data_IF_625462665450
#
_entry.id   IF_625462665450
#
_cell.length_a   1.000
_cell.length_b   1.000
_cell.length_c   1.000
_cell.angle_alpha   90.00
_cell.angle_beta   90.00
_cell.angle_gamma   90.00
#
_symmetry.space_group_name_H-M   'P 1'
#
loop_
_entity.id
_entity.type
_entity.pdbx_description
1 polymer ?
#
# COMPACT_ATOMS: atom_id res chain seq x y z
N UNK A 1 -18.53 10.48 -17.14
CA UNK A 1 -17.96 9.94 -15.98
C UNK A 1 -17.56 10.88 -14.63
N UNK A 2 -18.18 9.94 -13.52
CA UNK A 2 -17.80 10.84 -12.09
C UNK A 2 -16.46 11.05 -11.97
N UNK A 3 -15.70 10.00 -12.25
CA UNK A 3 -14.23 10.23 -11.66
C UNK A 3 -13.46 10.36 -13.38
N UNK A 4 -12.40 11.17 -13.02
CA UNK A 4 -11.47 10.88 -14.45
C UNK A 4 -9.99 10.48 -13.92
N UNK A 5 -9.87 10.05 -12.69
CA UNK A 5 -8.33 8.95 -12.48
C UNK A 5 -9.06 7.99 -11.52
N UNK A 6 -7.72 6.82 -10.80
CA UNK A 6 -8.01 5.49 -10.34
C UNK A 6 -6.94 6.27 -9.53
N UNK A 7 -6.72 5.91 -8.29
CA UNK A 7 -5.69 6.10 -7.59
C UNK A 7 -5.70 4.40 -6.91
N UNK A 8 -4.53 3.90 -6.89
CA UNK A 8 -4.37 2.65 -6.44
C UNK A 8 -2.99 2.33 -5.00
N UNK A 9 -4.19 2.22 -4.50
CA UNK A 9 -2.66 1.57 -2.99
C UNK A 9 -1.57 0.42 -3.86
N UNK A 10 -0.75 0.02 -3.56
CA UNK A 10 0.14 -1.31 -4.30
C UNK A 10 -0.07 -2.09 -3.37
N UNK A 11 0.14 -2.51 -1.92
CA UNK A 11 0.27 -3.85 -1.50
C UNK A 11 -0.99 -3.66 -0.97
N UNK A 12 -1.22 -5.54 -1.78
CA UNK A 12 -2.79 -5.72 -1.33
C UNK A 12 -3.72 -4.90 -2.29
N UNK A 13 -3.21 -4.53 -3.72
CA UNK A 13 -3.89 -4.51 -4.23
C UNK A 13 -3.51 -4.28 -5.74
N UNK A 14 -2.47 -3.47 -5.98
CA UNK A 14 -1.88 -4.46 -7.31
C UNK A 14 -0.98 -5.88 -7.51
N UNK A 15 -0.15 -5.55 -6.00
CA UNK A 15 0.63 -6.92 -5.47
C UNK A 15 0.23 -6.88 -4.20
N UNK A 16 1.18 -8.60 -3.79
CA UNK A 16 1.16 -8.44 -2.21
C UNK A 16 2.62 -9.21 -2.24
N UNK A 17 3.16 -8.01 -1.30
CA UNK A 17 4.04 -8.25 -0.70
C UNK A 17 4.59 -8.38 0.63
N UNK A 18 2.83 -8.87 1.40
CA UNK A 18 2.51 -9.46 2.72
C UNK A 18 3.77 -10.57 3.01
N UNK A 19 3.89 -11.64 2.45
CA UNK A 19 5.02 -12.77 2.81
C UNK A 19 6.46 -12.36 3.04
N UNK A 20 7.21 -11.18 2.60
CA UNK A 20 7.94 -10.51 2.45
C UNK A 20 8.14 -9.59 3.84
N UNK A 21 6.83 -8.93 3.84
CA UNK A 21 6.65 -8.16 5.21
C UNK A 21 6.82 -8.80 6.54
N UNK A 22 5.78 -10.12 6.20
CA UNK A 22 6.26 -11.24 7.70
C UNK A 22 7.69 -11.51 7.83
N UNK A 23 8.22 -12.20 6.37
CA UNK A 23 9.39 -12.82 6.86
C UNK A 23 10.72 -11.90 7.60
N UNK A 24 10.65 -10.22 6.98
CA UNK A 24 11.44 -9.47 7.45
C UNK A 24 11.54 -9.19 8.87
N UNK A 25 9.89 -9.11 9.11
CA UNK A 25 9.24 -8.58 11.03
C UNK A 25 9.76 -10.02 11.69
N UNK A 26 9.60 -11.32 11.07
CA UNK A 26 9.48 -12.44 12.13
C UNK A 26 11.57 -12.53 12.56
N UNK A 27 12.25 -12.48 10.88
CA UNK A 27 13.66 -12.21 12.00
C UNK A 27 13.98 -11.22 12.53
N UNK A 28 13.61 -9.68 12.34
CA UNK A 28 14.07 -8.89 13.80
C UNK A 28 13.32 -9.35 15.29
N UNK A 29 12.21 -10.16 15.05
CA UNK A 29 11.29 -10.48 15.93
C UNK A 29 12.22 -11.38 17.00
N UNK A 30 12.09 -12.58 16.02
CA UNK A 30 13.31 -13.47 16.60
C UNK A 30 14.52 -13.42 17.01
N UNK A 31 15.42 -12.36 16.56
CA UNK A 31 16.67 -11.70 16.98
C UNK A 31 16.73 -10.83 18.53
N UNK A 32 15.13 -10.04 18.92
CA UNK A 32 14.97 -9.92 19.92
C UNK A 32 14.35 -10.40 20.76
N UNK A 33 13.89 -11.94 20.77
CA UNK A 33 13.23 -12.75 21.13
C UNK A 33 12.19 -12.62 21.72
N UNK A 34 11.44 -12.02 20.55
CA UNK A 34 9.72 -11.71 21.19
C UNK A 34 9.04 -12.39 19.94
N UNK A 35 7.84 -13.14 20.59
CA UNK A 35 6.71 -13.99 19.52
C UNK A 35 6.05 -12.73 18.79
N UNK A 36 6.42 -13.36 17.38
CA UNK A 36 5.55 -12.50 16.19
C UNK A 36 5.14 -13.40 15.34
N UNK A 37 3.82 -13.82 14.93
CA UNK A 37 2.85 -14.33 13.93
C UNK A 37 1.78 -14.05 12.95
N UNK A 38 1.39 -14.03 12.50
CA UNK A 38 0.59 -14.00 11.56
C UNK A 38 -0.40 -12.88 11.54
N UNK A 39 -1.14 -13.19 13.17
CA UNK A 39 -1.91 -12.90 13.88
C UNK A 39 -1.15 -11.04 13.95
N UNK A 40 -0.34 -10.86 14.28
CA UNK A 40 0.55 -9.90 14.97
C UNK A 40 0.57 -8.65 13.55
N UNK A 41 1.27 -9.77 12.41
CA UNK A 41 1.37 -9.22 11.00
C UNK A 41 0.46 -8.96 10.31
N UNK A 42 -0.99 -9.07 10.58
CA UNK A 42 -2.05 -8.50 10.46
C UNK A 42 -2.52 -6.79 10.62
N UNK A 43 -2.24 -6.79 12.20
CA UNK A 43 -1.84 -5.24 12.71
C UNK A 43 -1.28 -4.21 12.10
N UNK A 44 0.30 -4.87 11.42
CA UNK A 44 1.07 -4.14 10.94
C UNK A 44 0.75 -3.66 9.55
N UNK A 45 -0.33 -3.98 8.46
CA UNK A 45 -1.38 -3.62 7.54
C UNK A 45 -1.36 -2.00 7.57
N UNK A 46 -1.27 -1.22 6.68
CA UNK A 46 -1.50 -0.17 6.54
C UNK A 46 -0.94 1.27 6.65
N UNK A 47 -0.11 0.37 7.83
CA UNK A 47 0.81 1.44 8.56
C UNK A 47 2.15 1.76 8.50
N UNK A 48 2.68 2.65 9.10
CA UNK A 48 4.28 2.99 8.88
C UNK A 48 4.92 1.61 9.11
N UNK A 49 6.32 1.66 8.59
CA UNK A 49 7.03 0.92 9.40
C UNK A 49 7.76 0.95 10.97
N UNK A 50 7.44 2.29 11.18
CA UNK A 50 8.22 2.80 12.62
C UNK A 50 6.61 2.26 13.66
N UNK A 51 5.77 2.70 12.86
CA UNK A 51 4.62 2.17 13.64
C UNK A 51 4.12 0.30 14.06
N UNK A 52 4.66 -0.01 12.91
CA UNK A 52 4.54 -1.48 13.06
C UNK A 52 5.73 -1.92 14.11
N UNK A 53 6.47 -1.27 14.02
CA UNK A 53 7.87 -1.78 14.70
C UNK A 53 7.49 -1.45 16.76
N UNK A 54 6.91 -0.39 16.59
CA UNK A 54 6.10 -0.33 17.73
C UNK A 54 5.26 -1.20 18.44
N UNK A 55 4.32 -1.86 18.03
CA UNK A 55 2.97 -2.93 17.67
C UNK A 55 4.28 -4.22 18.17
N UNK A 56 4.70 -4.52 17.24
CA UNK A 56 5.68 -5.55 17.67
C UNK A 56 6.68 -5.08 19.03
N UNK A 57 6.61 -4.41 19.11
CA UNK A 57 7.79 -4.15 21.01
C UNK A 57 6.42 -4.06 21.95
N UNK A 58 4.64 -3.99 21.46
CA UNK A 58 3.99 -4.21 22.58
C UNK A 58 4.39 -5.09 23.57
N UNK A 59 5.00 -6.67 22.88
CA UNK A 59 5.36 -7.78 23.56
C UNK A 59 6.68 -7.94 24.43
N UNK A 60 7.51 -6.78 24.52
CA UNK A 60 9.23 -6.76 24.53
C UNK A 60 9.02 -6.62 25.87
N UNK A 61 9.65 -7.20 26.96
CA UNK A 61 9.88 -6.36 28.44
C UNK A 61 11.08 -6.01 28.59
N UNK A 62 11.96 -6.23 27.32
CA UNK A 62 13.39 -5.04 27.52
C UNK A 62 12.50 -3.50 26.86
N UNK A 63 13.92 -2.61 26.94
CA UNK A 63 14.28 -1.75 26.32
C UNK A 63 15.34 -1.18 24.97
N UNK A 64 15.23 -1.04 24.08
CA UNK A 64 15.40 -0.17 23.13
C UNK A 64 16.09 0.83 23.24
N UNK A 65 17.09 1.32 23.48
CA UNK A 65 17.67 2.50 22.66
C UNK A 65 17.21 3.40 21.30
N UNK A 66 17.43 4.81 21.06
CA UNK A 66 16.69 5.52 19.92
C UNK A 66 17.45 4.45 18.75
N UNK A 67 19.22 4.37 19.15
CA UNK A 67 20.07 3.85 18.32
C UNK A 67 19.61 2.47 17.68
N UNK A 68 19.42 1.93 18.85
CA UNK A 68 19.02 0.35 18.72
C UNK A 68 17.64 0.12 17.37
N UNK A 69 17.15 0.79 17.93
CA UNK A 69 15.75 0.91 16.96
C UNK A 69 15.56 1.75 15.83
N UNK A 70 16.65 2.36 15.56
CA UNK A 70 16.99 2.79 14.02
C UNK A 70 17.21 1.63 13.38
N UNK A 71 18.49 0.94 14.07
CA UNK A 71 19.43 -0.27 13.65
C UNK A 71 18.48 -1.37 13.20
N UNK A 72 17.43 -1.72 14.32
CA UNK A 72 16.45 -2.87 13.61
C UNK A 72 15.65 -2.12 12.49
N UNK A 73 15.02 -1.31 12.50
CA UNK A 73 14.02 -0.41 11.59
C UNK A 73 15.18 -0.53 10.18
N UNK A 74 16.28 -0.40 10.25
CA UNK A 74 17.16 -0.35 8.94
C UNK A 74 17.49 -1.88 8.49
N UNK A 75 17.84 -2.30 9.57
CA UNK A 75 17.95 -4.27 9.12
C UNK A 75 16.69 -4.39 8.50
N UNK A 76 15.21 -4.53 8.95
CA UNK A 76 14.12 -4.54 8.24
C UNK A 76 14.05 -4.68 7.37
N UNK A 77 14.40 -3.00 7.11
CA UNK A 77 14.55 -2.59 5.31
C UNK A 77 15.27 -3.59 4.72
N UNK A 78 16.23 -3.44 5.13
CA UNK A 78 17.29 -4.39 4.07
C UNK A 78 17.11 -5.97 3.84
N UNK A 79 16.69 -6.36 4.62
CA UNK A 79 15.83 -7.64 4.91
C UNK A 79 15.11 -7.73 3.94
N UNK A 80 14.00 -6.84 3.71
CA UNK A 80 12.59 -6.99 3.09
C UNK A 80 12.81 -6.10 1.80
N UNK A 81 14.14 -5.46 1.57
CA UNK A 81 14.67 -5.24 -0.13
C UNK A 81 15.09 -6.54 -0.54
N UNK A 82 15.85 -7.58 0.04
CA UNK A 82 16.99 -8.52 -0.70
C UNK A 82 15.61 -9.54 -0.57
N UNK A 83 14.54 -9.50 0.28
CA UNK A 83 13.29 -10.35 -0.76
C UNK A 83 12.57 -10.08 -1.55
N UNK A 84 12.14 -8.84 -1.63
CA UNK A 84 11.60 -8.07 -2.75
C UNK A 84 12.62 -8.40 -4.41
N UNK A 85 13.73 -9.46 -4.09
CA UNK A 85 14.46 -9.69 -5.21
C UNK A 85 14.10 -10.81 -6.08
N UNK A 86 13.50 -11.48 -4.94
CA UNK A 86 12.96 -13.18 -5.43
C UNK A 86 11.40 -12.44 -6.46
N UNK A 87 10.96 -11.13 -6.22
CA UNK A 87 9.64 -10.47 -7.15
C UNK A 87 10.22 -10.84 -9.11
N UNK A 88 9.23 -10.59 -9.43
CA UNK A 88 9.28 -11.17 -10.94
C UNK A 88 8.03 -10.33 -11.55
N UNK A 89 8.02 -10.09 -12.86
CA UNK A 89 6.92 -9.80 -13.76
C UNK A 89 5.25 -11.16 -13.46
N UNK A 90 6.07 -12.21 -13.21
CA UNK A 90 4.98 -13.46 -12.68
C UNK A 90 3.88 -12.86 -11.45
N UNK A 91 4.49 -12.07 -10.55
CA UNK A 91 3.87 -11.49 -9.36
C UNK A 91 2.84 -10.42 -9.70
N UNK A 92 2.76 -9.62 -10.83
CA UNK A 92 1.66 -9.21 -11.38
C UNK A 92 0.68 -10.01 -12.16
N UNK A 93 -0.40 -9.89 -11.42
CA UNK A 93 -1.38 -11.05 -11.88
C UNK A 93 -2.45 -10.68 -13.39
N UNK A 94 -2.69 -11.26 -13.84
CA UNK A 94 -2.76 -10.97 -15.62
C UNK A 94 -4.51 -10.44 -15.48
N UNK A 95 -5.03 -10.69 -14.04
CA UNK A 95 -6.52 -9.83 -13.85
C UNK A 95 -6.34 -8.50 -13.52
N UNK A 96 -5.18 -8.04 -12.81
CA UNK A 96 -5.06 -6.71 -12.66
C UNK A 96 -4.51 -5.63 -13.69
N UNK A 97 -3.41 -6.87 -14.33
CA UNK A 97 -2.96 -6.33 -15.85
C UNK A 97 -4.63 -5.77 -16.84
N UNK A 98 -4.90 -6.59 -17.13
CA UNK A 98 -5.92 -6.58 -18.18
C UNK A 98 -7.02 -5.57 -17.49
N UNK A 99 -7.46 -5.32 -15.96
CA UNK A 99 -8.46 -4.34 -15.70
C UNK A 99 -7.51 -3.35 -15.99
N UNK A 100 -6.46 -2.55 -15.44
CA UNK A 100 -5.95 -1.24 -15.69
C UNK A 100 -5.91 -1.03 -17.07
N UNK A 101 -5.40 -1.98 -18.42
CA UNK A 101 -5.28 -1.55 -19.67
C UNK A 101 -6.75 -1.54 -20.08
N UNK A 102 -7.86 -1.68 -19.35
CA UNK A 102 -9.62 -1.82 -19.89
C UNK A 102 -10.03 -0.37 -19.14
N UNK A 103 -9.58 0.11 -18.29
CA UNK A 103 -9.30 1.23 -17.24
C UNK A 103 -8.67 2.51 -18.30
N UNK A 104 -7.83 2.27 -18.80
CA UNK A 104 -7.03 3.56 -19.41
C UNK A 104 -7.43 3.47 -21.29
N UNK A 105 -8.50 2.40 -21.88
CA UNK A 105 -9.24 2.01 -22.61
C UNK A 105 -10.37 2.93 -22.50
N UNK A 106 -10.74 3.00 -21.63
CA UNK A 106 -11.79 4.08 -21.27
C UNK A 106 -11.68 5.24 -20.75
N UNK A 107 -10.52 5.71 -21.00
CA UNK A 107 -10.12 6.84 -20.34
C UNK A 107 -9.66 7.67 -19.18
N UNK A 108 -9.45 6.40 -18.74
CA UNK A 108 -9.28 6.94 -16.70
C UNK A 108 -7.59 7.17 -17.10
N UNK A 109 -7.20 8.42 -15.92
CA UNK A 109 -5.75 8.34 -15.50
C UNK A 109 -5.33 7.36 -14.56
N UNK A 110 -4.60 6.60 -14.48
CA UNK A 110 -4.20 5.79 -13.37
C UNK A 110 -3.19 6.39 -12.62
N UNK A 111 -3.08 6.25 -11.45
CA UNK A 111 -1.85 6.50 -10.00
C UNK A 111 -1.54 5.49 -8.93
N UNK A 112 -0.43 5.56 -8.66
CA UNK A 112 0.01 4.78 -7.60
C UNK A 112 -0.21 5.58 -6.15
N UNK A 113 -0.91 5.21 -5.04
CA UNK A 113 -0.78 6.18 -4.03
C UNK A 113 -0.29 5.47 -2.86
N UNK A 114 1.08 5.22 -2.42
CA UNK A 114 1.55 4.21 -1.48
C UNK A 114 2.22 4.74 -0.39
N UNK A 115 2.31 4.62 1.04
CA UNK A 115 3.43 4.74 1.74
C UNK A 115 4.56 4.31 1.82
N UNK A 116 4.72 3.12 0.68
CA UNK A 116 6.10 2.23 0.74
C UNK A 116 6.57 2.95 0.30
N UNK A 117 7.88 3.35 0.61
CA UNK A 117 9.26 3.83 0.35
C UNK A 117 10.11 2.76 -0.97
N UNK A 118 9.16 2.01 -1.35
CA UNK A 118 9.78 0.98 -1.96
C UNK A 118 8.88 0.53 -3.23
N UNK A 119 7.99 1.31 -3.62
CA UNK A 119 6.85 1.40 -4.53
C UNK A 119 7.58 1.34 -6.10
N UNK A 120 8.24 1.92 -5.90
CA UNK A 120 8.97 2.27 -7.90
C UNK A 120 9.63 1.17 -7.81
N UNK A 121 10.51 0.40 -6.52
CA UNK A 121 11.84 -0.70 -6.97
C UNK A 121 10.93 -1.77 -7.33
N UNK A 122 9.17 -2.10 -6.53
CA UNK A 122 8.17 -3.43 -6.81
C UNK A 122 8.04 -3.08 -8.26
N UNK A 123 7.13 -1.67 -8.84
CA UNK A 123 6.88 -1.65 -9.21
C UNK A 123 7.87 -2.03 -11.08
N UNK A 124 8.99 -1.83 -10.93
CA UNK A 124 9.80 -1.79 -12.22
C UNK A 124 10.25 -3.69 -12.17
N UNK A 125 10.32 -4.28 -10.41
CA UNK A 125 10.11 -5.69 -10.69
C UNK A 125 8.91 -6.32 -11.40
N UNK A 126 7.65 -5.59 -10.95
CA UNK A 126 6.71 -6.32 -12.10
C UNK A 126 6.43 -5.86 -13.18
N UNK A 127 7.40 -5.34 -13.84
CA UNK A 127 7.72 -4.36 -15.68
C UNK A 127 6.10 -3.74 -15.28
N UNK A 128 5.83 -3.09 -14.34
CA UNK A 128 4.25 -2.30 -14.10
C UNK A 128 4.25 -0.64 -14.22
N UNK A 129 5.34 -0.35 -14.31
CA UNK A 129 5.58 1.18 -14.36
C UNK A 129 4.58 2.05 -15.36
N UNK A 130 5.00 1.41 -16.83
CA UNK A 130 4.51 2.09 -17.95
C UNK A 130 2.56 2.15 -17.82
N UNK A 131 1.60 1.28 -17.04
CA UNK A 131 0.59 1.34 -16.58
C UNK A 131 0.06 2.33 -15.77
N UNK A 132 1.03 3.21 -15.25
CA UNK A 132 0.63 4.36 -14.21
C UNK A 132 1.31 5.77 -14.91
N UNK A 133 0.24 6.84 -15.04
CA UNK A 133 0.76 7.94 -15.38
C UNK A 133 1.25 8.68 -14.23
N UNK A 134 1.42 8.28 -12.70
CA UNK A 134 1.55 8.61 -11.96
C UNK A 134 1.80 7.84 -11.09
N UNK A 135 2.65 8.12 -9.52
CA UNK A 135 3.47 7.68 -8.76
C UNK A 135 3.71 8.21 -7.31
N UNK A 136 2.38 8.13 -6.68
CA UNK A 136 3.08 8.78 -5.32
C UNK A 136 3.50 7.70 -4.36
N UNK A 137 4.65 7.87 -3.58
CA UNK A 137 5.29 6.68 -2.79
C UNK A 137 5.31 7.74 -1.47
N UNK A 138 6.26 6.77 -0.49
CA UNK A 138 7.15 7.55 0.43
C UNK A 138 8.06 8.34 0.59
N UNK A 139 8.86 8.05 -0.53
CA UNK A 139 9.92 9.33 -0.88
C UNK A 139 9.70 10.37 -1.07
N UNK A 140 8.22 10.80 -1.75
CA UNK A 140 7.93 12.32 -2.19
C UNK A 140 6.98 12.77 -1.02
N UNK A 141 6.27 11.79 0.58
CA UNK A 141 5.45 12.21 0.93
C UNK A 141 6.26 12.44 2.60
N UNK A 142 5.72 12.86 3.71
CA UNK A 142 6.29 13.35 4.81
C UNK A 142 5.41 12.51 5.76
N UNK A 143 3.98 12.62 5.54
CA UNK A 143 3.33 12.10 6.55
C UNK A 143 2.94 10.61 6.11
N UNK A 144 2.83 9.66 6.82
CA UNK A 144 1.81 7.93 6.04
C UNK A 144 0.28 8.14 6.67
N UNK A 145 -0.31 7.34 5.52
CA UNK A 145 -2.23 7.34 6.04
C UNK A 145 -2.24 6.72 7.56
N UNK A 146 -3.00 7.30 8.05
CA UNK A 146 -4.34 7.76 7.40
C UNK A 146 -3.60 9.42 7.32
N UNK A 147 -3.13 9.77 7.01
CA UNK A 147 -2.99 11.28 6.50
C UNK A 147 -3.15 10.92 4.77
N UNK A 148 -3.85 11.94 4.50
CA UNK A 148 -4.57 12.05 2.57
C UNK A 148 -3.14 12.20 1.77
N UNK A 149 -1.90 12.80 2.21
CA UNK A 149 -0.87 13.33 1.68
C UNK A 149 -0.21 12.51 0.39
N UNK A 150 -0.35 11.02 0.22
CA UNK A 150 -0.37 10.27 -0.42
C UNK A 150 -1.02 10.70 -1.64
N UNK A 151 -2.24 10.70 -1.46
CA UNK A 151 -3.27 10.25 -2.52
C UNK A 151 -3.56 11.92 -2.95
N UNK A 152 -3.62 13.40 -2.36
CA UNK A 152 -3.42 14.44 -2.30
C UNK A 152 -2.04 14.72 -3.56
N UNK A 153 -1.03 14.49 -3.33
CA UNK A 153 0.09 14.04 -4.06
C UNK A 153 -0.02 13.65 -5.58
N UNK A 154 -0.86 12.06 -5.51
CA UNK A 154 -1.11 11.22 -6.84
C UNK A 154 -2.08 12.57 -7.59
N UNK A 155 -3.34 13.05 -6.70
CA UNK A 155 -3.95 13.95 -7.62
C UNK A 155 -3.30 14.91 -8.24
N UNK A 156 -2.22 15.57 -7.48
CA UNK A 156 -1.38 16.93 -8.11
C UNK A 156 -0.58 16.50 -9.06
N UNK A 157 -0.18 15.49 -9.03
CA UNK A 157 0.52 14.95 -10.35
C UNK A 157 0.09 14.76 -11.00
N UNK A 158 -0.96 14.27 -11.46
CA UNK A 158 -1.89 13.62 -12.53
C UNK A 158 -2.80 14.99 -12.84
N UNK A 159 -2.42 15.88 -12.19
CA UNK A 159 -3.09 17.98 -12.58
C UNK A 159 -4.93 17.61 -12.38
N UNK A 160 -5.00 16.56 -11.34
CA UNK A 160 -6.71 16.34 -11.07
C UNK A 160 -7.08 17.24 -9.88
N UNK A 161 -8.26 17.86 -9.65
CA UNK A 161 -8.80 18.04 -7.93
C UNK A 161 -9.22 16.43 -7.23
N UNK A 162 -9.17 16.24 -5.86
CA UNK A 162 -8.81 15.04 -5.24
C UNK A 162 -10.36 14.74 -5.74
N UNK A 163 -11.42 15.42 -6.10
CA UNK A 163 -13.18 14.64 -6.09
C UNK A 163 -12.99 14.32 -7.74
N UNK A 164 -12.23 14.32 -8.37
CA UNK A 164 -12.16 14.00 -9.48
C UNK A 164 -11.48 12.41 -9.88
N UNK A 165 -11.01 11.95 -8.70
CA UNK A 165 -10.48 11.15 -8.50
C UNK A 165 -10.94 9.79 -7.35
N UNK A 166 -10.75 8.77 -7.68
CA UNK A 166 -11.45 7.63 -6.89
C UNK A 166 -10.23 6.55 -6.30
N UNK A 167 -10.04 6.27 -4.93
CA UNK A 167 -8.67 5.35 -4.53
C UNK A 167 -9.17 4.26 -4.33
N UNK A 168 -8.53 2.75 -4.71
CA UNK A 168 -8.46 1.47 -3.90
C UNK A 168 -7.83 1.39 -3.35
N UNK A 169 -8.43 0.71 -2.42
CA UNK A 169 -7.44 0.54 -1.21
C UNK A 169 -8.28 -0.80 -0.50
N UNK A 170 -6.92 -1.67 0.01
CA UNK A 170 -7.41 -3.00 0.95
C UNK A 170 -7.34 -2.40 2.54
N UNK A 171 -6.66 -1.71 2.57
CA UNK A 171 -6.50 -1.30 4.32
C UNK A 171 -7.67 0.22 4.72
N UNK A 172 -8.12 -0.35 6.16
CA UNK A 172 -8.60 1.18 6.87
C UNK A 172 -7.67 2.39 6.60
N UNK A 173 -6.95 2.47 6.84
CA UNK A 173 -5.97 3.32 6.68
C UNK A 173 -6.30 4.20 5.73
N UNK A 174 -5.91 3.50 5.08
CA UNK A 174 -6.37 4.13 3.41
C UNK A 174 -7.69 4.61 2.73
N UNK A 175 -8.08 3.87 3.42
CA UNK A 175 -9.83 4.66 3.42
C UNK A 175 -9.77 5.64 4.06
N UNK A 176 -9.46 5.80 5.49
CA UNK A 176 -9.77 7.33 5.88
C UNK A 176 -8.61 8.32 5.38
N UNK A 177 -7.32 7.83 5.01
CA UNK A 177 -7.28 8.98 4.44
C UNK A 177 -7.50 9.00 2.64
N UNK A 178 -8.15 8.67 1.89
CA UNK A 178 -8.60 9.09 1.02
C UNK A 178 -10.21 9.81 1.40
N UNK A 179 -11.03 9.20 2.17
CA UNK A 179 -11.92 10.23 2.74
C UNK A 179 -11.53 12.01 3.20
N UNK A 180 -10.22 12.01 4.34
CA UNK A 180 -9.72 13.01 4.73
C UNK A 180 -9.05 13.53 3.29
N UNK A 181 -8.65 13.43 2.77
CA UNK A 181 -8.35 13.95 1.19
C UNK A 181 -9.58 14.82 0.49
N UNK A 182 -10.97 13.94 0.46
CA UNK A 182 -11.63 14.87 -0.08
C UNK A 182 -12.20 13.89 -1.51
N UNK A 183 -11.67 12.20 -1.42
CA UNK A 183 -11.50 11.53 -2.44
C UNK A 183 -12.79 10.15 -2.04
N UNK A 184 -13.57 9.72 -3.21
CA UNK A 184 -14.36 8.75 -2.30
C UNK A 184 -13.06 7.30 -2.40
N UNK A 185 -13.90 6.57 -2.24
CA UNK A 185 -13.30 5.18 -2.07
C UNK A 185 -13.84 3.50 -2.51
N UNK A 186 -12.94 3.02 -3.15
CA UNK A 186 -13.16 1.53 -3.07
C UNK A 186 -12.19 0.65 -2.48
N UNK A 187 -13.41 -0.01 -1.45
CA UNK A 187 -12.54 -0.85 -0.66
C UNK A 187 -12.47 -2.55 -1.48
N UNK A 188 -11.01 -3.34 -1.03
CA UNK A 188 -11.19 -4.32 -2.11
C UNK A 188 -10.81 -5.45 -1.00
N UNK A 189 -11.63 -6.84 -0.93
CA UNK A 189 -11.05 -7.53 0.27
C UNK A 189 -11.86 -7.74 1.12
N UNK A 190 -11.59 -8.26 2.67
CA UNK A 190 -12.81 -8.36 3.53
C UNK A 190 -12.34 -7.70 5.10
N UNK A 191 -10.81 -6.86 4.84
CA UNK A 191 -10.15 -6.67 6.13
C UNK A 191 -10.75 -4.97 6.31
N UNK A 192 -11.51 -4.36 5.60
CA UNK A 192 -12.31 -3.03 5.53
C UNK A 192 -13.80 -3.14 5.95
N UNK A 193 -14.06 -2.74 7.27
CA UNK A 193 -15.79 -2.84 7.48
C UNK A 193 -16.24 -2.29 6.35
N UNK A 194 -17.61 -2.93 6.63
CA UNK A 194 -19.09 -2.35 5.89
C UNK A 194 -19.06 -1.08 6.07
N UNK A 195 -19.77 -0.24 4.87
CA UNK A 195 -19.67 1.16 4.75
C UNK A 195 -18.77 2.20 5.42
N UNK A 196 -17.51 1.42 4.86
CA UNK A 196 -16.19 2.69 5.76
C UNK A 196 -15.54 3.42 4.12
N UNK A 197 -16.02 2.24 3.12
CA UNK A 197 -15.86 3.17 1.50
C UNK A 197 -17.09 3.60 0.74
N UNK A 198 -16.87 4.14 0.07
CA UNK A 198 -18.36 4.40 -0.71
C UNK A 198 -18.80 3.07 -1.30
N UNK A 199 -17.61 2.00 -2.25
CA UNK A 199 -17.90 0.93 -2.81
C UNK A 199 -16.86 -0.21 -1.89
N UNK A 200 -17.27 -1.72 -2.18
CA UNK A 200 -16.76 -2.49 -1.94
C UNK A 200 -16.79 -3.78 -2.81
N UNK A 201 -14.95 -4.39 -3.46
CA UNK A 201 -15.06 -5.39 -4.12
C UNK A 201 -14.50 -6.06 -3.38
N UNK A 202 -14.57 -7.48 -4.24
CA UNK A 202 -14.01 -8.82 -3.52
C UNK A 202 -12.52 -8.93 -4.60
N UNK A 203 -13.28 -8.73 -6.10
CA UNK A 203 -11.55 -8.98 -6.94
C UNK A 203 -11.87 -7.59 -7.91
N UNK A 204 -10.22 -7.24 -8.36
CA UNK A 204 -9.91 -6.14 -8.51
C UNK A 204 -10.58 -5.84 -9.97
N UNK A 205 -11.07 -7.03 -11.00
CA UNK A 205 -11.79 -6.55 -12.02
C UNK A 205 -13.27 -5.89 -11.54
N UNK A 206 -13.82 -6.08 -10.67
CA UNK A 206 -15.03 -5.79 -10.36
C UNK A 206 -15.68 -4.25 -10.43
N UNK A 207 -14.25 -3.28 -10.54
CA UNK A 207 -13.92 -1.94 -10.46
C UNK A 207 -15.02 -1.52 -11.94
N UNK A 208 -14.63 -2.69 -13.37
CA UNK A 208 -15.29 -2.06 -14.22
C UNK A 208 -16.80 -2.26 -14.28
N UNK A 209 -17.31 -2.85 -13.40
CA UNK A 209 -18.84 -2.44 -13.18
C UNK A 209 -19.18 -1.35 -12.52
N UNK A 210 -18.14 -0.85 -11.56
CA UNK A 210 -18.80 0.82 -10.71
C UNK A 210 -18.42 1.98 -11.81
N UNK A 211 -17.44 1.70 -12.41
CA UNK A 211 -17.12 2.95 -13.31
C UNK A 211 -17.35 2.54 -15.08
#
# INVERSE_FOLDING_TARGET
MKYKAIIFDLDGVICSTDRFHYLAWKKIADDLGIYFDENINQRLRGVSRAESFQIILENYDGKLSSEETEHCLDQKNKLYRSYLEEMSESDFQEEVKSTLLELRKRGYKLAIGSSSRNAKPILERLKAMEYFDAISDGTNITKTKPDPEVFLKAAEMLGLNPSDCIVMEDAKSGIEAARKGGMDSIAIGDAIPEGLAEHKVERFQEILGLL
#
